data_IF_501200144713
#
_entry.id   IF_501200144713
#
_cell.length_a   1.000
_cell.length_b   1.000
_cell.length_c   1.000
_cell.angle_alpha   90.00
_cell.angle_beta   90.00
_cell.angle_gamma   90.00
#
_symmetry.space_group_name_H-M   'P 1'
#
loop_
_entity.id
_entity.type
_entity.pdbx_description
1 polymer ?
#
# COMPACT_ATOMS: atom_id res chain seq x y z
N UNK A 1 10.74 -8.89 -15.72
CA UNK A 1 10.97 -8.08 -14.06
C UNK A 1 11.25 -6.66 -15.38
N UNK A 2 12.19 -6.22 -15.90
CA UNK A 2 12.72 -5.13 -16.05
C UNK A 2 11.31 -4.13 -16.63
N UNK A 3 10.53 -4.92 -17.71
CA UNK A 3 9.01 -4.40 -17.84
C UNK A 3 7.79 -4.05 -17.13
N UNK A 4 7.87 -4.91 -16.35
CA UNK A 4 6.73 -4.51 -15.12
C UNK A 4 7.32 -3.04 -14.06
N UNK A 5 8.82 -3.06 -13.82
CA UNK A 5 8.84 -1.50 -13.59
C UNK A 5 8.48 -0.63 -14.40
N UNK A 6 8.73 -0.61 -15.64
CA UNK A 6 7.86 0.26 -16.93
C UNK A 6 6.47 0.80 -16.13
N UNK A 7 5.89 -0.40 -15.71
CA UNK A 7 4.02 0.05 -15.75
C UNK A 7 3.91 0.88 -14.67
N UNK A 8 3.44 2.02 -14.91
CA UNK A 8 3.38 2.96 -14.13
C UNK A 8 1.94 2.35 -12.72
N UNK A 9 1.40 1.73 -13.35
CA UNK A 9 0.50 0.88 -11.87
C UNK A 9 1.46 0.42 -10.95
N UNK A 10 2.13 -0.40 -11.66
CA UNK A 10 3.49 -1.32 -10.56
C UNK A 10 3.78 -0.19 -9.59
N UNK A 11 4.18 1.22 -10.26
CA UNK A 11 5.06 1.91 -9.22
C UNK A 11 3.94 2.51 -8.28
N UNK A 12 3.16 2.72 -8.66
CA UNK A 12 2.14 3.12 -7.14
C UNK A 12 1.81 2.02 -6.70
N UNK A 13 1.38 0.69 -6.68
CA UNK A 13 1.45 -0.22 -5.91
C UNK A 13 2.50 -0.32 -4.86
N UNK A 14 3.80 -0.36 -5.69
CA UNK A 14 4.83 -0.11 -4.45
C UNK A 14 4.68 0.92 -3.78
N UNK A 15 4.24 2.12 -4.27
CA UNK A 15 4.41 3.39 -3.69
C UNK A 15 3.58 3.27 -2.25
N UNK A 16 2.05 2.50 -2.66
CA UNK A 16 0.99 2.86 -1.65
C UNK A 16 1.37 1.62 -0.80
N UNK A 17 1.85 0.47 -1.05
CA UNK A 17 2.94 -0.64 -0.26
C UNK A 17 3.51 -0.14 0.80
N UNK A 18 4.42 0.90 0.38
CA UNK A 18 5.84 1.61 1.06
C UNK A 18 4.57 2.20 1.82
N UNK A 19 4.08 3.57 1.82
CA UNK A 19 3.15 4.15 2.45
C UNK A 19 2.57 3.45 3.39
N UNK A 20 1.85 1.95 3.20
CA UNK A 20 1.07 1.46 4.17
C UNK A 20 2.39 0.79 5.39
N UNK A 21 3.75 0.02 4.74
CA UNK A 21 4.63 -0.12 5.58
C UNK A 21 4.75 0.93 6.83
N UNK A 22 5.21 1.77 6.13
CA UNK A 22 5.66 3.66 6.96
C UNK A 22 4.68 3.44 8.23
N UNK A 23 3.43 3.15 7.94
CA UNK A 23 2.49 3.36 8.91
C UNK A 23 2.34 2.23 10.04
N UNK A 24 2.75 1.10 9.23
CA UNK A 24 2.13 -0.23 10.06
C UNK A 24 3.98 -0.20 11.19
N UNK A 25 5.11 0.19 10.55
CA UNK A 25 6.28 0.25 11.03
C UNK A 25 6.61 1.88 12.34
N UNK A 26 5.68 2.62 12.33
CA UNK A 26 5.24 3.59 12.97
C UNK A 26 4.52 2.80 14.38
N UNK A 27 3.30 2.34 13.65
CA UNK A 27 2.83 1.69 15.21
C UNK A 27 2.81 0.34 15.83
N UNK A 28 3.93 -0.20 15.27
CA UNK A 28 4.81 -0.98 15.69
C UNK A 28 5.61 -0.63 17.00
N UNK A 29 6.75 0.26 16.25
CA UNK A 29 7.72 1.10 17.00
C UNK A 29 6.93 1.94 18.39
N UNK A 30 5.76 2.27 17.98
CA UNK A 30 5.00 3.39 19.43
C UNK A 30 4.71 2.06 20.34
N UNK A 31 4.25 1.00 20.16
CA UNK A 31 3.88 -0.69 20.80
C UNK A 31 5.00 -0.74 21.54
N UNK A 32 6.31 -0.98 20.81
CA UNK A 32 7.30 -1.29 21.31
C UNK A 32 7.74 -0.10 22.34
N UNK A 33 7.68 1.02 22.03
CA UNK A 33 8.40 1.95 23.20
C UNK A 33 7.56 2.06 24.47
N UNK A 34 6.30 1.99 24.08
CA UNK A 34 5.13 2.10 25.49
C UNK A 34 4.22 1.91 24.80
N UNK A 35 4.45 0.10 25.31
CA UNK A 35 3.40 -0.66 25.25
C UNK A 35 2.01 -0.43 26.23
N UNK A 36 2.19 -0.24 27.60
CA UNK A 36 1.21 0.20 28.97
C UNK A 36 0.50 1.57 27.87
N UNK A 37 1.36 2.38 27.39
CA UNK A 37 0.03 3.82 26.90
C UNK A 37 -0.31 3.62 25.41
N UNK A 38 -0.56 2.12 24.87
CA UNK A 38 -0.52 1.81 23.39
C UNK A 38 -2.12 2.05 23.48
N UNK A 39 -2.87 2.52 23.04
CA UNK A 39 -4.51 2.50 23.62
C UNK A 39 -4.94 2.41 21.69
N UNK A 40 -6.11 1.67 21.88
CA UNK A 40 -6.29 1.00 20.60
C UNK A 40 -6.88 2.75 19.76
N UNK A 41 -7.53 3.41 20.49
CA UNK A 41 -7.35 5.17 20.03
C UNK A 41 -6.52 5.56 19.12
N UNK A 42 -5.76 5.24 19.31
CA UNK A 42 -4.48 6.36 18.49
C UNK A 42 -4.57 5.53 17.20
N UNK A 43 -5.35 4.49 16.49
CA UNK A 43 -5.27 3.71 15.49
C UNK A 43 -6.59 5.12 14.58
N UNK A 44 -7.85 5.29 15.74
CA UNK A 44 -8.68 6.00 14.68
C UNK A 44 -8.11 7.21 13.84
N UNK A 45 -7.18 8.12 14.66
CA UNK A 45 -6.64 9.12 13.28
C UNK A 45 -5.93 8.41 11.77
N UNK A 46 -5.85 6.92 11.86
CA UNK A 46 -5.12 6.37 10.81
C UNK A 46 -6.58 5.99 10.23
N UNK A 47 -7.44 6.05 10.65
CA UNK A 47 -8.39 4.90 9.58
C UNK A 47 -8.29 5.54 8.26
N UNK A 48 -8.62 6.91 8.09
CA UNK A 48 -8.83 7.80 7.12
C UNK A 48 -7.68 7.43 5.68
N UNK A 49 -6.56 7.39 6.24
CA UNK A 49 -5.06 7.16 5.89
C UNK A 49 -5.18 6.02 5.14
N UNK A 50 -5.78 4.89 6.37
CA UNK A 50 -5.46 3.47 5.57
C UNK A 50 -6.57 2.87 4.44
N UNK A 51 -7.74 3.74 4.41
CA UNK A 51 -8.83 3.70 3.37
C UNK A 51 -8.85 4.39 2.22
N UNK A 52 -7.38 5.60 2.16
CA UNK A 52 -6.88 5.92 1.14
C UNK A 52 -5.74 5.09 0.72
N UNK A 53 -5.23 4.31 1.49
CA UNK A 53 -4.09 3.67 0.72
C UNK A 53 -4.63 2.37 0.24
N UNK A 54 -5.71 1.93 1.14
CA UNK A 54 -6.32 0.36 0.17
C UNK A 54 -7.42 0.82 -0.87
N UNK A 55 -8.02 2.05 -1.08
CA UNK A 55 -8.68 2.43 -2.68
C UNK A 55 -7.64 2.87 -3.24
N UNK A 56 -6.12 3.05 -3.33
CA UNK A 56 -5.31 3.10 -4.02
C UNK A 56 -4.74 2.24 -4.70
N UNK A 57 -4.51 1.53 -3.47
CA UNK A 57 -4.05 -0.23 -4.01
C UNK A 57 -4.77 -1.16 -4.72
N UNK A 58 -5.94 -0.78 -4.38
CA UNK A 58 -6.98 -1.51 -5.14
C UNK A 58 -7.27 -0.84 -6.84
N UNK A 59 -7.41 0.14 -6.69
CA UNK A 59 -7.36 0.30 -8.47
C UNK A 59 -6.00 -0.01 -9.11
N UNK A 60 -4.99 0.37 -8.77
CA UNK A 60 -3.75 0.54 -9.23
C UNK A 60 -3.60 -1.43 -9.54
N UNK A 61 -3.72 -2.18 -8.56
CA UNK A 61 -4.14 -3.83 -9.09
C UNK A 61 -4.97 -3.73 -9.86
N UNK A 62 -6.02 -3.29 -10.12
CA UNK A 62 -7.09 -3.63 -10.88
C UNK A 62 -6.12 -3.39 -12.30
N UNK A 63 -5.77 -1.95 -12.87
CA UNK A 63 -4.75 -1.35 -13.73
C UNK A 63 -4.07 -2.18 -14.13
N UNK A 64 -3.36 -3.14 -12.92
CA UNK A 64 -2.08 -3.72 -13.53
C UNK A 64 -2.34 -4.96 -13.99
N UNK A 65 -3.53 -5.68 -13.73
CA UNK A 65 -3.81 -6.59 -13.98
C UNK A 65 -4.40 -6.40 -15.36
N UNK A 66 -4.98 -5.21 -15.90
CA UNK A 66 -5.30 -5.01 -17.13
C UNK A 66 -4.56 -4.41 -17.86
N UNK A 67 -2.93 -4.37 -17.29
CA UNK A 67 -1.54 -3.99 -18.58
C UNK A 67 -1.43 -5.14 -18.62
N UNK A 68 -1.20 -6.55 -17.67
CA UNK A 68 -0.54 -7.08 -17.79
C UNK A 68 -1.42 -8.35 -18.75
N UNK A 69 -2.74 -8.47 -18.24
CA UNK A 69 -3.74 -9.01 -19.55
C UNK A 69 -3.45 -8.21 -21.02
N UNK A 70 -3.58 -7.04 -21.48
CA UNK A 70 -2.85 -6.40 -22.80
C UNK A 70 -1.57 -7.18 -22.87
N UNK A 71 -0.89 -7.21 -22.30
CA UNK A 71 0.51 -7.60 -22.49
C UNK A 71 0.69 -8.85 -23.41
N UNK A 72 -0.08 -9.73 -22.77
CA UNK A 72 0.06 -11.34 -22.75
C UNK A 72 -0.60 -11.79 -23.41
N UNK A 73 -2.45 -10.67 -24.56
CA UNK A 73 -2.82 -11.37 -25.80
C UNK A 73 -1.81 -10.30 -26.58
N UNK A 74 -0.81 -9.34 -26.74
CA UNK A 74 -0.40 -9.27 -27.90
C UNK A 74 1.14 -10.07 -27.83
N UNK A 75 1.69 -10.40 -26.89
CA UNK A 75 2.55 -11.87 -27.06
C UNK A 75 2.29 -12.75 -28.19
#
# INVERSE_FOLDING_TARGET
MKELFGLKSFQQILFWLFLLGIIIGVFLTLYFINPDKFRFILLLPSLPVLYFISKGLYKNSNLFFMDLKSITTKS
#
